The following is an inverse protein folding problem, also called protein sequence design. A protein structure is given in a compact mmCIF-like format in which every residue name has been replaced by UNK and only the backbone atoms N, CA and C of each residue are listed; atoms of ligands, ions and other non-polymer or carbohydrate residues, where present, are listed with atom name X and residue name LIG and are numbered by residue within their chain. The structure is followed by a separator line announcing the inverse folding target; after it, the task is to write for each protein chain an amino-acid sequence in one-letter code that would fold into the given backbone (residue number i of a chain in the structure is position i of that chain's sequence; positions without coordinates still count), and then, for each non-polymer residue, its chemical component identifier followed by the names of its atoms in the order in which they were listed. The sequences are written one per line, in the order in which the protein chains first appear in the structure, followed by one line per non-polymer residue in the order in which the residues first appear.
data_IF_971171305015
#
_entry.id   IF_971171305015
#
_cell.length_a   1.000
_cell.length_b   1.000
_cell.length_c   1.000
_cell.angle_alpha   90.00
_cell.angle_beta   90.00
_cell.angle_gamma   90.00
#
_symmetry.space_group_name_H-M   'P 1'
#
loop_
_entity.id
_entity.type
_entity.pdbx_description
1 polymer ?
#
# COMPACT_ATOMS: atom_id res chain seq x y z
N UNK A 1 -6.56 -15.35 -24.83
CA UNK A 1 -5.51 -14.25 -24.55
C UNK A 1 -5.65 -13.34 -25.27
N UNK A 2 -5.81 -11.93 -24.28
CA UNK A 2 -5.77 -9.97 -24.59
C UNK A 2 -4.27 -10.48 -25.41
N UNK A 3 -4.12 -9.50 -26.66
CA UNK A 3 -3.33 -9.77 -27.69
C UNK A 3 -2.07 -8.45 -27.06
N UNK A 4 -2.46 -7.49 -25.91
CA UNK A 4 -1.36 -6.47 -25.97
C UNK A 4 -2.00 -6.01 -24.53
N UNK A 5 -0.78 -5.25 -23.92
CA UNK A 5 -0.26 -4.54 -22.88
C UNK A 5 -1.71 -3.61 -22.64
N UNK A 6 -2.54 -2.81 -23.24
CA UNK A 6 -3.16 -2.21 -23.21
C UNK A 6 -4.69 -3.19 -23.24
N UNK A 7 -5.12 -3.88 -23.49
CA UNK A 7 -6.12 -4.54 -23.23
C UNK A 7 -6.22 -5.50 -22.02
N UNK A 8 -4.43 -5.70 -21.51
CA UNK A 8 -4.69 -6.25 -20.10
C UNK A 8 -4.66 -5.32 -19.45
N UNK A 9 -4.43 -4.07 -19.21
CA UNK A 9 -4.75 -2.82 -18.81
C UNK A 9 -6.33 -2.69 -18.27
N UNK A 10 -6.69 -2.72 -19.92
CA UNK A 10 -8.14 -2.10 -19.81
C UNK A 10 -8.80 -3.36 -19.08
N UNK A 11 -8.55 -4.54 -19.15
CA UNK A 11 -9.38 -5.96 -18.37
C UNK A 11 -9.28 -5.57 -16.94
N UNK A 12 -7.78 -5.03 -16.43
CA UNK A 12 -7.58 -4.50 -15.12
C UNK A 12 -8.37 -3.46 -14.64
N UNK A 13 -8.54 -2.04 -14.98
CA UNK A 13 -9.30 -1.44 -15.19
C UNK A 13 -10.74 -1.56 -15.11
N UNK A 14 -11.29 -2.53 -16.21
CA UNK A 14 -12.92 -2.47 -15.70
C UNK A 14 -13.08 -3.46 -14.93
N UNK A 15 -12.11 -3.90 -13.61
CA UNK A 15 -12.84 -4.44 -12.52
C UNK A 15 -12.83 -3.48 -11.26
N UNK A 16 -12.04 -2.30 -11.46
CA UNK A 16 -12.32 -1.03 -10.37
C UNK A 16 -13.85 -0.57 -10.76
N UNK A 17 -14.44 0.28 -10.17
CA UNK A 17 -15.42 1.04 -9.38
C UNK A 17 -14.68 2.67 -10.52
N UNK A 18 -15.41 3.53 -10.83
CA UNK A 18 -15.02 4.72 -11.88
C UNK A 18 -14.03 5.76 -11.01
N UNK A 19 -13.58 6.61 -11.20
CA UNK A 19 -12.14 7.22 -10.95
C UNK A 19 -13.04 8.19 -10.10
N UNK A 20 -14.25 8.96 -10.05
CA UNK A 20 -14.75 9.65 -9.17
C UNK A 20 -14.92 9.07 -7.95
N UNK A 21 -15.28 7.76 -7.97
CA UNK A 21 -15.91 7.21 -6.62
C UNK A 21 -14.50 6.67 -5.68
N UNK A 22 -13.27 7.57 -5.54
CA UNK A 22 -12.34 7.79 -4.67
C UNK A 22 -12.44 6.78 -3.77
N UNK A 23 -12.80 6.74 -2.69
CA UNK A 23 -12.88 5.37 -1.18
C UNK A 23 -13.23 4.46 -2.17
N UNK A 24 -14.36 4.11 -3.01
CA UNK A 24 -14.72 2.45 -3.44
C UNK A 24 -13.49 2.23 -4.03
N UNK A 25 -13.05 2.87 -4.97
CA UNK A 25 -12.16 2.64 -6.12
C UNK A 25 -10.81 2.34 -5.10
N UNK A 26 -10.16 2.70 -4.04
CA UNK A 26 -9.21 2.70 -3.23
C UNK A 26 -9.47 1.17 -2.99
N UNK A 27 -10.70 1.36 -2.42
CA UNK A 27 -11.07 -0.15 -1.64
C UNK A 27 -10.96 -1.05 -2.34
N UNK A 28 -11.23 -1.45 -3.87
CA UNK A 28 -11.28 -2.31 -4.39
C UNK A 28 -9.90 -2.11 -5.08
N UNK A 29 -8.82 -1.50 -5.17
CA UNK A 29 -7.63 -1.44 -5.40
C UNK A 29 -6.78 -2.60 -4.38
N UNK A 30 -7.67 -1.93 -2.93
CA UNK A 30 -7.07 -2.66 -1.79
C UNK A 30 -7.34 -4.30 -2.34
N UNK A 31 -8.55 -4.56 -1.85
CA UNK A 31 -9.15 -5.57 -2.00
C UNK A 31 -8.65 -6.88 -3.04
N UNK A 32 -7.96 -5.67 -4.13
CA UNK A 32 -7.49 -6.72 -5.57
C UNK A 32 -6.07 -6.98 -5.14
N UNK A 33 -5.39 -6.23 -4.16
CA UNK A 33 -3.81 -7.04 -4.21
C UNK A 33 -4.38 -7.85 -2.52
N UNK A 34 -4.97 -7.81 -1.76
CA UNK A 34 -5.80 -8.70 -0.82
C UNK A 34 -5.67 -10.04 -1.06
N UNK A 35 -6.92 -9.88 -2.26
CA UNK A 35 -6.83 -11.27 -2.79
C UNK A 35 -5.81 -12.26 -3.53
N UNK A 36 -5.25 -11.21 -4.60
CA UNK A 36 -3.91 -11.91 -5.29
C UNK A 36 -3.03 -12.02 -4.65
N UNK A 37 -2.51 -11.37 -2.87
CA UNK A 37 -1.95 -12.40 -2.13
C UNK A 37 -2.23 -13.25 -1.33
N UNK A 38 -3.89 -13.53 -0.87
CA UNK A 38 -4.50 -14.83 -0.64
C UNK A 38 -4.48 -16.27 -0.98
N UNK A 39 -4.47 -15.55 -2.93
CA UNK A 39 -4.37 -17.23 -3.54
C UNK A 39 -3.15 -17.46 -4.18
N UNK A 40 -2.06 -16.70 -4.17
CA UNK A 40 -1.05 -16.68 -4.64
C UNK A 40 0.08 -16.37 -3.92
N UNK A 41 0.42 -16.18 -2.31
CA UNK A 41 0.65 -15.73 -1.15
C UNK A 41 2.38 -16.41 -1.25
N UNK A 42 2.48 -17.40 -2.17
CA UNK A 42 4.23 -18.40 -1.81
C UNK A 42 4.71 -17.33 -3.01
N UNK A 43 3.89 -16.45 -4.19
CA UNK A 43 4.92 -15.66 -5.29
C UNK A 43 4.03 -14.43 -5.30
N UNK A 44 3.85 -14.10 -4.71
CA UNK A 44 3.01 -12.38 -5.20
C UNK A 44 3.00 -11.79 -3.70
N UNK A 45 4.72 -11.83 -3.01
CA UNK A 45 4.45 -10.93 -2.18
C UNK A 45 4.83 -9.36 -2.04
N UNK A 46 4.97 -8.92 -2.99
CA UNK A 46 4.64 -7.67 -3.57
C UNK A 46 3.33 -6.97 -2.83
N UNK A 47 2.18 -8.15 -3.55
CA UNK A 47 0.84 -8.04 -3.70
C UNK A 47 0.07 -7.38 -2.40
N UNK A 48 1.11 -8.43 -1.29
CA UNK A 48 0.78 -8.05 0.26
C UNK A 48 1.16 -6.85 0.75
N UNK A 49 2.55 -6.32 0.25
CA UNK A 49 2.91 -4.93 1.17
C UNK A 49 2.10 -4.19 0.58
N UNK A 50 1.56 -4.09 -0.69
CA UNK A 50 0.63 -2.97 -1.61
C UNK A 50 -0.50 -2.97 -1.00
N UNK A 51 -1.33 -3.57 -0.31
CA UNK A 51 -2.53 -4.06 0.17
C UNK A 51 -2.72 -3.09 1.69
N UNK A 52 -1.46 -3.19 2.28
CA UNK A 52 -1.14 -2.57 2.87
C UNK A 52 -1.38 -1.39 2.78
N UNK A 53 -0.59 -0.47 2.06
CA UNK A 53 0.09 0.77 1.39
C UNK A 53 -1.52 0.76 1.21
N UNK A 54 -1.46 0.31 0.10
CA UNK A 54 -3.35 1.11 -0.34
C UNK A 54 -4.65 0.80 0.38
N UNK A 55 -4.48 -0.11 1.81
CA UNK A 55 -5.51 0.43 3.00
C UNK A 55 -4.98 1.62 3.88
N UNK A 56 -3.62 1.89 3.63
CA UNK A 56 -3.43 3.47 4.34
C UNK A 56 -3.92 4.90 3.62
N UNK A 57 -3.55 4.70 2.75
CA UNK A 57 -3.85 5.92 1.84
C UNK A 57 -5.49 5.80 1.60
N UNK A 58 -5.85 4.87 1.49
CA UNK A 58 -7.87 4.80 1.99
C UNK A 58 -8.08 5.13 3.28
N UNK A 59 -7.44 5.28 4.95
CA UNK A 59 -7.57 5.65 5.58
C UNK A 59 -7.83 6.88 5.40
N UNK A 60 -6.30 7.42 5.15
CA UNK A 60 -6.20 9.17 4.59
C UNK A 60 -7.06 9.92 3.48
N UNK A 61 -7.78 9.10 3.10
CA UNK A 61 -8.90 9.33 2.21
C UNK A 61 -9.88 9.31 2.62
N UNK A 62 -10.38 8.37 3.38
CA UNK A 62 -11.82 8.77 3.98
C UNK A 62 -11.71 9.73 5.45
N UNK A 63 -10.81 10.26 6.00
CA UNK A 63 -10.13 11.22 7.27
C UNK A 63 -10.67 12.66 6.29
N UNK A 64 -9.71 12.86 5.12
CA UNK A 64 -10.08 14.05 3.77
C UNK A 64 -11.63 14.24 4.09
N UNK A 65 -12.18 13.54 3.16
CA UNK A 65 -14.01 13.47 3.16
C UNK A 65 -15.06 13.56 4.21
N UNK A 66 -14.44 12.98 5.40
CA UNK A 66 -15.00 13.37 6.72
C UNK A 66 -15.16 15.34 6.61
N UNK A 67 -13.81 15.48 6.61
CA UNK A 67 -13.22 16.60 7.06
C UNK A 67 -14.09 17.87 6.25
N UNK A 68 -14.06 17.30 4.81
CA UNK A 68 -15.22 18.35 4.02
C UNK A 68 -16.52 18.05 3.89
N UNK A 69 -17.17 17.29 4.87
CA UNK A 69 -18.35 16.81 5.00
C UNK A 69 -18.78 17.51 6.43
N UNK A 70 -19.24 18.83 6.55
CA UNK A 70 -19.37 19.03 8.25
C UNK A 70 -20.77 18.25 8.76
N UNK A 71 -21.49 18.12 8.05
CA UNK A 71 -22.61 17.31 7.83
C UNK A 71 -22.34 15.68 8.84
N UNK A 72 -21.68 15.44 8.36
CA UNK A 72 -21.39 13.67 9.07
C UNK A 72 -20.50 13.91 10.61
N UNK A 73 -20.10 15.09 10.68
CA UNK A 73 -19.06 15.44 11.90
C UNK A 73 -19.94 15.50 12.74
N UNK A 74 -21.70 16.24 12.58
CA UNK A 74 -22.52 16.28 13.24
C UNK A 74 -23.66 15.41 14.02
N UNK A 75 -23.45 14.17 13.15
CA UNK A 75 -24.26 13.05 13.57
C UNK A 75 -23.54 12.21 14.66
N UNK A 76 -22.01 11.86 14.73
CA UNK A 76 -21.40 11.48 15.52
C UNK A 76 -21.31 11.99 16.87
N UNK A 77 -21.56 13.71 16.91
CA UNK A 77 -21.70 14.16 18.24
C UNK A 77 -22.95 14.02 18.67
N UNK A 78 -23.93 13.11 18.41
CA UNK A 78 -25.26 12.62 18.96
C UNK A 78 -25.57 11.42 19.32
N UNK A 79 -24.83 10.20 19.56
CA UNK A 79 -25.09 9.29 20.34
C UNK A 79 -25.88 9.14 21.27
N UNK A 80 -26.60 9.10 21.43
CA UNK A 80 -27.78 8.11 22.58
C UNK A 80 -26.99 6.90 23.00
N UNK A 81 -26.37 6.50 24.14
CA UNK A 81 -26.33 5.55 25.01
C UNK A 81 -26.76 4.56 24.61
N UNK A 82 -26.46 3.52 23.40
CA UNK A 82 -27.32 1.97 23.76
C UNK A 82 -26.47 0.87 23.95
N UNK A 83 -26.37 0.00 25.07
CA UNK A 83 -25.07 -0.99 25.42
C UNK A 83 -25.90 -2.15 23.96
N UNK A 84 -24.38 -1.96 23.61
CA UNK A 84 -23.87 -3.69 23.17
C UNK A 84 -22.05 -3.58 22.56
N UNK A 85 -21.88 -4.69 22.51
CA UNK A 85 -20.24 -5.20 22.81
C UNK A 85 -19.66 -4.06 21.68
N UNK A 86 -19.76 -3.09 21.35
CA UNK A 86 -18.77 -2.08 20.58
C UNK A 86 -17.73 -2.02 21.06
N UNK A 87 -16.23 -2.60 22.06
CA UNK A 87 -15.81 -1.99 22.26
C UNK A 87 -14.65 -2.29 21.16
N UNK A 88 -14.91 -3.06 20.49
CA UNK A 88 -13.30 -3.58 19.51
C UNK A 88 -13.42 -2.24 18.21
N UNK A 89 -14.88 -1.92 17.89
CA UNK A 89 -14.67 -1.03 16.74
C UNK A 89 -14.35 0.44 16.75
N UNK A 90 -14.72 0.93 18.33
CA UNK A 90 -13.96 1.97 18.84
C UNK A 90 -12.75 2.17 19.06
N UNK A 91 -12.19 0.94 19.43
CA UNK A 91 -10.48 0.78 19.84
C UNK A 91 -10.12 0.79 18.35
N UNK A 92 -10.27 -0.02 17.75
CA UNK A 92 -9.56 -0.31 16.37
C UNK A 92 -10.35 1.28 15.47
N UNK A 93 -11.17 2.00 15.78
CA UNK A 93 -11.33 3.36 15.11
C UNK A 93 -10.54 4.24 16.09
N UNK A 94 -9.78 4.04 17.51
CA UNK A 94 -9.78 4.94 18.56
C UNK A 94 -8.13 4.60 17.68
N UNK A 95 -7.56 3.53 17.66
CA UNK A 95 -6.08 3.81 17.01
C UNK A 95 -6.36 3.88 15.37
N UNK A 96 -6.78 3.90 14.57
CA UNK A 96 -7.42 4.52 13.84
C UNK A 96 -6.84 5.88 13.49
N UNK A 97 -7.87 6.48 14.20
CA UNK A 97 -7.88 8.47 14.99
C UNK A 97 -6.73 8.63 15.44
N UNK A 98 -6.18 7.65 16.10
CA UNK A 98 -4.64 8.39 16.47
C UNK A 98 -3.60 8.23 15.49
N UNK A 99 -3.81 7.32 14.64
CA UNK A 99 -2.88 7.44 13.47
C UNK A 99 -2.97 8.72 12.32
N UNK A 100 -4.43 9.16 12.24
CA UNK A 100 -4.87 10.14 11.43
C UNK A 100 -4.74 11.18 11.97
N UNK A 101 -4.93 11.43 13.72
CA UNK A 101 -4.86 12.25 14.63
C UNK A 101 -2.89 12.81 14.73
N UNK A 102 -2.49 11.80 14.33
CA UNK A 102 -0.97 12.20 14.41
C UNK A 102 -0.50 13.05 13.12
N UNK A 103 -0.66 12.11 11.92
CA UNK A 103 -0.85 13.18 10.51
C UNK A 103 -1.77 14.89 10.78
N UNK A 104 -2.79 15.01 11.72
CA UNK A 104 -3.01 16.27 11.62
C UNK A 104 -2.70 17.14 12.66
N UNK A 105 -2.22 16.31 14.04
CA UNK A 105 -2.14 17.22 15.40
C UNK A 105 -0.43 17.24 15.27
N UNK A 106 0.66 16.88 14.53
CA UNK A 106 1.88 17.64 14.34
C UNK A 106 2.14 18.15 12.96
N UNK A 107 0.95 18.97 12.12
CA UNK A 107 1.07 19.91 11.50
C UNK A 107 1.11 20.82 12.42
N UNK A 108 2.67 21.52 11.84
CA UNK A 108 2.36 22.83 12.68
C UNK A 108 1.82 24.35 12.97
N UNK A 109 1.02 25.05 13.88
CA UNK A 109 0.01 25.60 13.80
C UNK A 109 0.16 26.51 12.35
N UNK A 110 1.66 26.68 12.04
CA UNK A 110 1.14 27.88 10.64
C UNK A 110 0.80 27.31 9.40
N UNK A 111 0.37 25.77 9.00
CA UNK A 111 -0.32 25.25 8.24
C UNK A 111 -1.95 25.05 8.27
N UNK A 112 -2.26 26.15 9.57
CA UNK A 112 -4.24 26.38 9.73
C UNK A 112 -4.61 27.37 8.87
N UNK A 113 -4.00 27.69 7.75
CA UNK A 113 -4.41 28.50 7.25
C UNK A 113 -5.28 28.15 5.63
N UNK A 114 -6.34 29.21 5.13
CA UNK A 114 -7.02 28.26 4.08
C UNK A 114 -6.19 28.03 2.75
N UNK A 115 -4.72 28.45 2.55
CA UNK A 115 -4.33 28.51 1.66
C UNK A 115 -3.17 27.09 1.77
N UNK A 116 -2.92 27.43 2.99
CA UNK A 116 -2.08 25.52 3.45
C UNK A 116 -3.00 24.58 2.81
N UNK A 117 -4.26 24.82 4.02
CA UNK A 117 -5.16 23.35 3.30
C UNK A 117 -5.58 23.43 1.95
N UNK A 118 -5.57 24.54 0.94
CA UNK A 118 -5.94 23.87 -0.60
C UNK A 118 -4.53 22.88 -0.77
N UNK A 119 -3.35 23.48 -0.42
CA UNK A 119 -2.38 22.98 -0.72
C UNK A 119 -2.18 21.41 -0.07
N UNK A 120 -2.58 20.96 1.19
CA UNK A 120 -2.85 19.63 1.48
C UNK A 120 -3.62 18.93 1.20
N UNK A 121 -4.73 19.48 -0.11
CA UNK A 121 -5.59 19.15 -0.48
C UNK A 121 -5.10 18.23 -1.72
N UNK A 122 -4.45 19.11 -2.47
CA UNK A 122 -4.25 19.32 -3.62
C UNK A 122 -2.87 18.04 -3.47
N UNK A 123 -2.03 18.18 -2.42
CA UNK A 123 -0.97 17.20 -2.46
C UNK A 123 -1.65 15.85 -1.95
N UNK A 124 -2.76 15.65 -1.23
CA UNK A 124 -3.65 14.00 -0.81
C UNK A 124 -4.05 13.73 -2.44
N UNK A 125 -4.72 14.66 -3.45
CA UNK A 125 -4.97 14.32 -4.79
C UNK A 125 -3.75 13.58 -5.47
N UNK A 126 -2.72 13.92 -5.33
CA UNK A 126 -1.51 13.62 -6.05
C UNK A 126 -1.53 11.64 -5.39
N UNK A 127 -1.38 11.67 -4.03
CA UNK A 127 -1.57 10.39 -3.49
C UNK A 127 -2.22 9.39 -3.75
N UNK A 128 -3.43 9.85 -4.09
CA UNK A 128 -4.61 9.29 -5.04
C UNK A 128 -3.99 9.08 -6.21
N UNK A 129 -3.88 9.41 -6.63
CA UNK A 129 -3.13 9.45 -8.28
C UNK A 129 -2.03 7.87 -8.06
N UNK A 130 -0.79 8.99 -7.81
CA UNK A 130 -0.11 7.33 -7.26
C UNK A 130 -0.70 6.09 -7.17
N UNK A 131 -1.50 5.64 -5.95
CA UNK A 131 -2.10 4.84 -5.70
C UNK A 131 -2.87 3.63 -7.37
N UNK A 132 -3.57 4.59 -7.90
CA UNK A 132 -3.95 4.20 -9.23
C UNK A 132 -3.02 4.08 -10.18
N UNK A 133 -2.23 4.67 -10.14
CA UNK A 133 -0.90 4.76 -11.19
C UNK A 133 -0.03 3.19 -11.10
N UNK A 134 0.22 3.21 -9.58
CA UNK A 134 0.80 1.83 -9.45
C UNK A 134 -0.44 0.62 -9.83
N UNK A 135 -1.41 0.76 -9.44
CA UNK A 135 -2.92 -0.11 -10.27
C UNK A 135 -2.23 -0.46 -11.60
N UNK A 136 -2.65 0.55 -12.38
CA UNK A 136 -2.32 0.58 -13.97
C UNK A 136 -0.61 0.39 -14.20
N UNK A 137 0.16 0.45 -13.72
CA UNK A 137 1.23 0.13 -13.89
C UNK A 137 1.87 -1.55 -13.59
N UNK A 138 1.13 -2.20 -12.66
CA UNK A 138 1.63 -3.47 -12.08
C UNK A 138 0.50 -4.27 -12.34
N UNK A 139 -0.61 -4.08 -12.20
CA UNK A 139 -1.70 -5.09 -11.89
C UNK A 139 -1.72 -5.77 -13.04
N UNK A 140 -1.70 -5.15 -14.47
CA UNK A 140 -1.96 -5.97 -15.79
C UNK A 140 -0.90 -7.12 -15.76
N UNK A 141 0.63 -6.91 -15.26
CA UNK A 141 1.51 -7.62 -15.06
C UNK A 141 1.13 -8.79 -14.69
N UNK A 142 0.83 -8.56 -13.73
CA UNK A 142 -0.05 -10.14 -12.58
C UNK A 142 -0.69 -10.81 -12.75
N UNK A 143 -1.79 -10.03 -13.76
CA UNK A 143 -3.42 -10.76 -14.46
C UNK A 143 -2.49 -11.80 -15.93
N UNK A 144 -1.70 -11.12 -16.76
CA UNK A 144 -0.93 -11.59 -17.46
C UNK A 144 -0.08 -13.05 -17.59
N UNK A 145 0.55 -12.63 -16.03
CA UNK A 145 0.89 -13.94 -15.74
C UNK A 145 0.48 -14.93 -15.11
N UNK A 146 -0.72 -15.00 -14.44
CA UNK A 146 -1.55 -15.87 -14.24
C UNK A 146 -2.21 -16.07 -15.07
N UNK A 147 -2.18 -15.57 -16.76
CA UNK A 147 -3.53 -16.08 -17.58
C UNK A 147 -2.39 -16.76 -18.63
N UNK A 148 -1.12 -15.68 -18.65
CA UNK A 148 -0.57 -16.71 -20.01
C UNK A 148 1.03 -16.83 -19.86
N UNK A 149 1.31 -16.66 -17.76
CA UNK A 149 2.78 -17.04 -17.92
C UNK A 149 4.16 -15.78 -17.89
N UNK A 150 5.13 -16.16 -17.94
CA UNK A 150 5.94 -14.62 -17.80
C UNK A 150 6.34 -14.83 -19.43
N UNK A 151 5.69 -15.44 -20.11
CA UNK A 151 5.81 -15.06 -21.88
C UNK A 151 4.76 -14.23 -22.22
N UNK A 152 3.58 -13.88 -21.79
CA UNK A 152 2.94 -13.08 -21.56
C UNK A 152 3.23 -11.63 -21.34
N UNK A 153 4.00 -11.26 -19.84
CA UNK A 153 4.77 -10.14 -19.55
C UNK A 153 5.73 -9.79 -20.84
N UNK A 154 6.75 -11.04 -21.16
CA UNK A 154 7.54 -10.67 -21.92
C UNK A 154 7.29 -10.16 -23.82
N UNK A 155 6.15 -10.46 -24.27
CA UNK A 155 6.05 -10.41 -25.45
C UNK A 155 5.32 -8.69 -25.48
N UNK A 156 4.92 -8.14 -24.26
CA UNK A 156 3.93 -7.16 -23.71
C UNK A 156 4.91 -5.63 -23.28
N UNK A 157 5.56 -5.91 -22.53
CA UNK A 157 6.45 -4.94 -20.90
C UNK A 157 7.37 -4.16 -22.42
N UNK A 158 7.32 -2.52 -21.96
CA UNK A 158 8.29 -2.06 -22.91
C UNK A 158 9.72 -1.81 -21.79
N UNK A 159 10.39 -1.35 -22.93
CA UNK A 159 12.21 -1.49 -23.04
C UNK A 159 12.49 -1.15 -21.27
N UNK A 160 11.94 0.64 -20.68
CA UNK A 160 12.23 0.97 -19.76
C UNK A 160 12.00 0.19 -18.34
N UNK A 161 10.63 -0.65 -18.77
CA UNK A 161 10.02 -1.64 -17.95
C UNK A 161 11.01 -2.97 -17.54
N UNK A 162 11.90 -3.56 -18.19
CA UNK A 162 12.81 -4.60 -18.36
C UNK A 162 13.15 -4.73 -17.23
N UNK A 163 14.17 -3.71 -16.49
CA UNK A 163 15.04 -3.88 -16.00
C UNK A 163 14.49 -4.11 -14.21
N UNK A 164 13.37 -3.71 -13.80
CA UNK A 164 12.98 -3.85 -12.57
C UNK A 164 11.94 -5.14 -12.78
N UNK A 165 10.71 -4.65 -13.45
CA UNK A 165 9.33 -5.38 -13.82
C UNK A 165 9.90 -6.84 -14.55
N UNK A 166 10.18 -6.70 -15.75
CA UNK A 166 10.28 -8.06 -16.26
C UNK A 166 11.41 -8.77 -15.59
N UNK A 167 12.42 -8.63 -14.67
CA UNK A 167 13.56 -9.19 -14.25
C UNK A 167 12.74 -9.31 -13.03
N UNK A 168 12.01 -8.87 -12.21
CA UNK A 168 11.25 -9.07 -11.04
C UNK A 168 10.27 -10.37 -11.49
N UNK A 169 10.09 -10.49 -12.47
CA UNK A 169 8.45 -11.29 -12.71
C UNK A 169 9.67 -13.00 -13.39
N UNK A 170 10.81 -12.64 -13.93
CA UNK A 170 11.60 -13.87 -14.30
C UNK A 170 12.34 -14.66 -12.84
N UNK A 171 12.79 -13.83 -11.89
CA UNK A 171 12.99 -14.23 -10.66
C UNK A 171 11.81 -14.91 -10.01
N UNK A 172 10.48 -14.65 -9.78
CA UNK A 172 9.35 -15.11 -9.87
C UNK A 172 8.98 -15.85 -10.04
N UNK A 173 9.17 -16.23 -11.57
CA UNK A 173 8.85 -17.44 -12.52
C UNK A 173 10.15 -18.53 -12.19
N UNK A 174 11.07 -18.49 -11.99
CA UNK A 174 12.47 -19.28 -11.79
C UNK A 174 12.19 -19.62 -10.59
N UNK A 175 11.60 -19.32 -8.85
CA UNK A 175 11.29 -19.55 -7.84
C UNK A 175 10.51 -20.58 -7.71
N UNK A 176 9.30 -19.78 -8.61
CA UNK A 176 7.86 -20.36 -8.58
C UNK A 176 8.34 -21.99 -9.33
N UNK A 177 8.86 -22.43 -10.18
CA UNK A 177 9.68 -23.29 -11.02
C UNK A 177 10.06 -24.33 -10.13
N UNK A 178 11.04 -23.84 -9.09
CA UNK A 178 12.03 -24.60 -8.29
C UNK A 178 11.12 -25.36 -7.39
N UNK A 179 10.16 -24.33 -6.45
CA UNK A 179 9.32 -24.56 -5.96
C UNK A 179 8.28 -26.10 -6.09
N UNK A 180 7.92 -25.62 -7.53
CA UNK A 180 6.76 -26.42 -7.91
C UNK A 180 7.24 -28.17 -8.38
N UNK A 181 9.24 -27.78 -8.40
CA UNK A 181 9.83 -29.16 -8.37
C UNK A 181 10.43 -29.97 -7.27
N UNK A 182 10.03 -29.42 -6.05
CA UNK A 182 10.06 -29.47 -4.48
C UNK A 182 11.92 -29.37 -4.99
N UNK A 183 12.59 -28.66 -5.63
CA UNK A 183 14.28 -28.62 -5.09
C UNK A 183 14.38 -27.39 -4.82
N UNK A 184 15.67 -27.12 -4.08
CA UNK A 184 16.25 -26.28 -3.69
C UNK A 184 15.52 -25.13 -3.20
N UNK A 185 14.44 -25.30 -1.97
CA UNK A 185 13.44 -24.53 -1.72
C UNK A 185 13.68 -23.17 -0.93
N UNK A 186 14.81 -23.23 -0.34
CA UNK A 186 15.71 -21.77 0.34
C UNK A 186 16.06 -21.23 -0.96
N UNK A 187 16.41 -21.73 -2.39
CA UNK A 187 16.98 -20.86 -3.17
C UNK A 187 15.80 -20.15 -3.77
N UNK A 188 14.99 -21.31 -3.99
CA UNK A 188 13.51 -20.47 -4.36
C UNK A 188 12.49 -19.57 -3.86
N UNK A 189 12.62 -19.72 -2.35
CA UNK A 189 12.29 -18.47 -1.63
C UNK A 189 12.80 -17.32 -1.60
N UNK A 190 14.50 -17.34 -2.18
CA UNK A 190 15.43 -16.22 -2.22
C UNK A 190 14.93 -15.48 -3.41
N UNK A 191 14.65 -15.98 -4.18
CA UNK A 191 14.82 -15.68 -6.04
C UNK A 191 12.84 -14.96 -5.80
N UNK A 192 11.81 -15.54 -4.97
CA UNK A 192 11.07 -15.01 -5.30
C UNK A 192 10.97 -13.34 -4.56
N UNK A 193 11.69 -13.95 -3.11
CA UNK A 193 11.74 -12.52 -2.48
C UNK A 193 12.43 -11.67 -2.90
N UNK A 194 13.58 -11.90 -3.82
CA UNK A 194 14.02 -10.56 -4.77
C UNK A 194 13.82 -10.29 -5.78
N UNK A 195 12.42 -11.67 -6.37
CA UNK A 195 11.68 -10.64 -7.50
C UNK A 195 10.61 -9.79 -7.37
N UNK A 196 10.08 -9.79 -6.05
CA UNK A 196 9.15 -9.08 -5.48
C UNK A 196 9.65 -7.76 -4.91
N UNK A 197 11.21 -7.66 -4.63
CA UNK A 197 12.20 -6.63 -4.30
C UNK A 197 12.11 -5.55 -5.52
N UNK A 198 12.43 -6.25 -6.61
CA UNK A 198 12.43 -5.62 -7.67
C UNK A 198 11.18 -4.68 -8.23
N UNK A 199 9.62 -6.00 -8.28
CA UNK A 199 8.85 -5.20 -8.15
C UNK A 199 8.14 -3.70 -7.52
N UNK A 200 8.67 -4.08 -6.16
CA UNK A 200 8.68 -2.93 -5.13
C UNK A 200 9.72 -1.97 -5.84
N UNK A 201 11.04 -1.77 -6.47
CA UNK A 201 11.94 -1.01 -7.20
C UNK A 201 11.30 -0.38 -8.27
N UNK A 202 10.49 -1.07 -9.06
CA UNK A 202 9.72 -0.72 -9.92
C UNK A 202 8.89 0.33 -9.66
N UNK A 203 7.69 -0.15 -8.76
CA UNK A 203 7.03 0.85 -7.87
C UNK A 203 7.48 2.00 -7.46
N UNK A 204 8.53 1.97 -6.78
CA UNK A 204 9.18 3.22 -5.96
C UNK A 204 9.94 3.92 -6.91
N UNK A 205 10.39 3.94 -8.34
CA UNK A 205 11.47 4.27 -9.24
C UNK A 205 10.00 5.03 -10.04
N UNK A 206 9.58 4.59 -10.72
CA UNK A 206 9.23 4.26 -12.06
C UNK A 206 7.71 5.33 -11.71
N UNK A 207 7.01 4.78 -10.97
CA UNK A 207 5.72 4.91 -10.48
C UNK A 207 5.32 6.02 -9.68
N UNK A 208 6.09 6.10 -8.25
CA UNK A 208 6.24 7.05 -7.38
C UNK A 208 6.55 8.01 -7.84
N UNK A 209 7.74 7.68 -8.49
CA UNK A 209 8.80 9.19 -8.14
C UNK A 209 8.53 9.94 -8.73
N UNK A 210 7.12 10.48 -9.98
CA UNK A 210 7.07 11.27 -10.48
C UNK A 210 5.94 12.26 -9.64
N UNK A 211 5.05 11.15 -8.57
CA UNK A 211 3.68 11.87 -7.64
C UNK A 211 4.67 12.37 -6.58
N UNK A 212 5.92 12.00 -6.04
CA UNK A 212 6.66 12.17 -5.09
C UNK A 212 7.21 13.92 -5.49
N UNK A 213 7.65 13.61 -6.65
CA UNK A 213 8.09 15.05 -7.61
C UNK A 213 7.25 16.47 -7.48
N UNK A 214 6.03 16.12 -7.86
CA UNK A 214 4.60 16.64 -7.97
C UNK A 214 4.11 17.15 -6.25
N UNK A 215 4.33 16.93 -5.37
CA UNK A 215 4.27 16.97 -3.94
C UNK A 215 4.95 18.67 -3.67
N UNK A 216 3.93 19.56 -3.24
CA UNK A 216 4.28 20.50 -2.60
C UNK A 216 5.08 20.62 -1.40
N UNK A 217 6.54 21.60 -1.35
CA UNK A 217 7.45 21.39 -0.98
C UNK A 217 7.11 21.06 1.04
N UNK A 218 5.92 21.76 1.34
CA UNK A 218 5.11 21.52 2.12
C UNK A 218 4.55 20.27 2.94
N UNK A 219 4.20 19.83 1.25
CA UNK A 219 3.07 18.31 1.45
C UNK A 219 4.47 17.71 1.74
N UNK A 220 5.87 17.50 1.29
CA UNK A 220 6.54 16.55 1.77
C UNK A 220 7.42 16.11 3.05
N UNK A 221 6.92 17.12 3.88
CA UNK A 221 7.26 17.15 5.35
C UNK A 221 6.34 16.59 5.86
N UNK A 222 4.68 16.88 5.36
CA UNK A 222 3.36 16.17 6.00
C UNK A 222 3.30 15.01 5.59
N UNK A 223 3.77 14.56 4.30
CA UNK A 223 3.66 12.88 3.95
C UNK A 223 5.18 12.19 4.66
N UNK A 224 6.01 12.88 4.82
CA UNK A 224 7.09 11.63 5.34
C UNK A 224 6.87 11.65 6.88
N UNK A 225 5.59 12.43 7.71
CA UNK A 225 5.26 11.87 8.64
C UNK A 225 3.91 10.96 8.50
N UNK A 226 3.35 10.95 7.82
CA UNK A 226 2.10 10.42 7.59
C UNK A 226 2.91 9.09 6.89
N UNK A 227 4.25 8.87 6.10
CA UNK A 227 4.59 7.67 5.43
C UNK A 227 4.52 6.09 6.43
N UNK A 228 4.06 5.63 6.71
CA UNK A 228 3.86 4.32 7.38
C UNK A 228 3.45 3.13 7.14
N UNK A 229 3.63 1.67 7.31
CA UNK A 229 3.36 0.81 6.98
C UNK A 229 2.74 -0.14 8.17
N UNK A 230 0.98 0.29 8.90
CA UNK A 230 1.01 -0.79 9.72
C UNK A 230 0.40 -1.82 9.11
N UNK A 231 0.97 -3.28 9.66
CA UNK A 231 0.47 -3.97 9.76
C UNK A 231 -0.49 -4.57 10.80
N UNK A 232 -0.62 -4.30 12.17
CA UNK A 232 -1.72 -4.06 12.99
C UNK A 232 -1.51 -6.07 13.44
N UNK A 233 -2.60 -6.37 13.90
CA UNK A 233 -3.18 -8.02 13.95
C UNK A 233 -2.47 -9.16 12.93
N UNK A 234 -2.08 -8.54 11.62
CA UNK A 234 -1.43 -9.45 10.88
C UNK A 234 0.26 -9.55 11.22
N UNK A 235 0.86 -9.10 12.12
CA UNK A 235 2.01 -8.97 12.81
C UNK A 235 2.15 -9.83 13.83
N UNK A 236 3.14 -11.24 13.65
CA UNK A 236 2.62 -11.90 14.54
C UNK A 236 3.17 -11.27 16.22
N UNK A 237 3.14 -11.79 17.09
CA UNK A 237 3.75 -11.67 18.86
C UNK A 237 5.08 -11.13 18.53
N UNK A 238 5.65 -9.99 19.13
CA UNK A 238 7.21 -9.94 19.18
C UNK A 238 7.83 -9.21 18.49
N UNK A 239 7.22 -9.33 16.81
CA UNK A 239 7.95 -8.61 15.70
C UNK A 239 6.88 -6.93 15.69
N UNK A 240 7.86 -6.35 14.75
CA UNK A 240 6.87 -4.81 14.64
C UNK A 240 5.97 -5.06 13.89
N UNK A 241 4.82 -4.33 14.46
CA UNK A 241 3.80 -3.99 13.72
C UNK A 241 3.27 -2.95 12.85
N UNK A 242 4.87 -2.01 12.65
CA UNK A 242 4.59 -0.97 12.35
C UNK A 242 6.08 -0.71 12.00
N UNK A 243 6.04 0.15 10.37
CA UNK A 243 7.04 0.72 10.12
C UNK A 243 7.02 2.55 9.72
N UNK A 244 7.46 3.01 10.58
CA UNK A 244 7.23 4.67 10.03
C UNK A 244 8.56 5.13 9.84
N UNK A 245 8.72 5.99 8.48
CA UNK A 245 9.81 6.50 8.14
C UNK A 245 9.77 7.95 9.52
N UNK A 246 9.37 8.76 10.03
CA UNK A 246 9.57 9.87 10.98
C UNK A 246 10.30 9.16 12.06
N UNK A 247 9.57 7.69 12.63
CA UNK A 247 10.28 7.36 13.88
C UNK A 247 11.74 6.63 13.65
N UNK A 248 11.72 6.01 12.11
CA UNK A 248 13.53 5.78 11.42
C UNK A 248 14.50 7.10 11.41
N UNK A 249 14.05 8.02 11.17
CA UNK A 249 15.42 9.13 10.62
C UNK A 249 15.17 10.26 11.56
N UNK A 250 14.00 10.12 12.96
CA UNK A 250 14.05 11.10 13.84
C UNK A 250 12.87 12.37 13.67
N UNK A 251 11.72 12.91 14.03
CA UNK A 251 11.19 13.73 13.99
C UNK A 251 11.49 15.11 13.65
N UNK A 252 12.71 15.36 14.19
CA UNK A 252 13.44 16.89 13.58
C UNK A 252 13.94 16.58 12.32
N UNK A 253 14.58 15.69 11.78
CA UNK A 253 15.02 15.66 10.33
C UNK A 253 14.09 15.73 9.47
N UNK A 254 12.71 15.04 9.65
CA UNK A 254 12.07 14.75 8.83
C UNK A 254 11.48 16.41 8.72
N UNK A 255 10.76 16.86 10.07
CA UNK A 255 10.38 18.69 9.84
C UNK A 255 11.15 19.56 9.31
N UNK A 256 12.57 19.28 9.90
CA UNK A 256 13.69 20.45 9.26
C UNK A 256 13.66 19.48 6.97
N UNK A 257 13.25 18.77 6.74
CA UNK A 257 13.41 17.90 5.70
C UNK A 257 14.63 17.68 4.76
N UNK A 258 15.69 17.65 6.34
CA UNK A 258 16.73 16.62 5.97
C UNK A 258 16.76 15.42 5.79
N UNK A 259 15.76 14.78 6.33
CA UNK A 259 15.06 13.07 5.39
C UNK A 259 14.04 14.01 5.14
N UNK A 260 13.52 13.31 4.29
CA UNK A 260 12.50 13.46 3.36
C UNK A 260 11.94 12.19 2.52
N UNK A 261 10.97 11.73 2.82
CA UNK A 261 9.94 9.99 2.33
C UNK A 261 10.20 10.23 0.39
N UNK A 262 10.19 12.01 -0.02
CA UNK A 262 10.32 12.31 -1.16
C UNK A 262 11.32 11.87 -2.12
N UNK A 263 11.91 11.92 -0.87
CA UNK A 263 13.86 11.75 -1.43
C UNK A 263 13.75 10.09 -1.88
N UNK A 264 14.14 9.64 -2.79
CA UNK A 264 14.21 8.15 -3.14
C UNK A 264 15.40 7.52 -2.57
N UNK A 265 16.57 8.20 -2.21
CA UNK A 265 17.46 7.60 -1.60
C UNK A 265 16.88 7.75 -0.01
N UNK A 266 16.64 8.47 0.36
CA UNK A 266 15.65 8.14 2.07
C UNK A 266 14.55 7.21 2.38
N UNK A 267 14.08 6.94 0.97
CA UNK A 267 12.68 6.37 1.22
C UNK A 267 13.28 4.98 0.89
N UNK A 268 14.31 4.43 0.33
CA UNK A 268 14.33 3.17 -0.38
C UNK A 268 15.64 2.34 1.02
N UNK A 269 16.43 3.37 1.81
CA UNK A 269 16.69 3.31 3.14
C UNK A 269 15.46 2.89 4.12
N UNK A 270 14.74 3.76 4.10
CA UNK A 270 13.77 3.09 4.85
C UNK A 270 12.69 2.15 5.08
N UNK A 271 12.72 1.61 3.34
CA UNK A 271 12.14 0.51 2.86
C UNK A 271 13.29 -0.46 3.42
N UNK A 272 14.06 -0.76 2.96
CA UNK A 272 15.17 -1.92 3.52
C UNK A 272 15.16 -2.25 4.94
N UNK A 273 15.44 -0.80 5.52
CA UNK A 273 15.99 -1.42 7.21
C UNK A 273 14.52 -1.19 8.08
N UNK A 274 13.17 -0.76 7.44
CA UNK A 274 12.26 -0.81 8.19
C UNK A 274 11.29 -1.79 7.97
N UNK A 275 10.67 -1.38 6.63
CA UNK A 275 9.62 -2.11 5.85
C UNK A 275 9.91 -3.38 5.62
N UNK A 276 10.56 -3.72 4.65
CA UNK A 276 10.39 -5.31 4.69
C UNK A 276 11.23 -6.27 5.57
N UNK A 277 11.75 -5.70 6.54
CA UNK A 277 11.88 -6.30 8.39
C UNK A 277 10.42 -7.32 8.59
N UNK A 278 9.87 -5.74 8.60
CA UNK A 278 8.26 -6.11 9.29
C UNK A 278 7.23 -6.80 8.39
N UNK A 279 7.46 -6.32 7.07
CA UNK A 279 6.88 -7.15 6.05
C UNK A 279 7.38 -8.59 5.82
N UNK A 280 8.30 -9.08 6.13
CA UNK A 280 8.76 -10.84 6.23
C UNK A 280 8.52 -11.41 7.29
N UNK A 281 8.45 -10.57 8.68
CA UNK A 281 7.76 -11.14 9.50
C UNK A 281 6.32 -11.49 9.63
N UNK A 282 5.26 -10.56 9.04
CA UNK A 282 3.94 -11.04 8.62
C UNK A 282 3.94 -11.88 7.63
N UNK A 283 4.54 -12.14 6.59
CA UNK A 283 4.68 -13.03 5.14
C UNK A 283 5.12 -14.22 5.62
N UNK A 284 6.03 -14.21 6.88
CA UNK A 284 6.64 -15.50 7.30
C UNK A 284 5.03 -16.10 8.38
N UNK A 285 4.29 -15.05 9.05
CA UNK A 285 3.36 -15.56 9.59
C UNK A 285 2.07 -16.16 8.58
N UNK A 286 2.04 -16.06 7.60
CA UNK A 286 0.69 -16.13 6.79
C UNK A 286 0.15 -17.26 7.37
N UNK A 287 0.98 -18.51 7.23
CA UNK A 287 0.87 -19.86 7.48
C UNK A 287 0.32 -20.25 9.21
N UNK A 288 1.33 -19.16 9.97
CA UNK A 288 1.62 -19.65 11.27
C UNK A 288 1.06 -18.66 12.40
N UNK A 289 0.39 -17.60 11.21
CA UNK A 289 -0.36 -16.94 12.00
C UNK A 289 -1.51 -16.40 11.82
N UNK A 290 -2.88 -16.88 12.55
CA UNK A 290 -4.17 -16.32 12.29
C UNK A 290 -4.23 -14.71 11.78
N UNK A 291 -3.67 -13.96 12.65
CA UNK A 291 -4.01 -12.58 12.44
C UNK A 291 -3.36 -12.11 11.26
N UNK A 292 -2.51 -12.90 10.58
CA UNK A 292 -2.14 -12.21 9.23
C UNK A 292 -2.84 -12.67 7.95
N UNK A 293 -3.82 -14.33 8.06
CA UNK A 293 -4.94 -14.46 7.00
C UNK A 293 -6.22 -13.69 7.10
N UNK A 294 -6.67 -13.53 8.49
CA UNK A 294 -7.75 -12.66 8.92
C UNK A 294 -7.40 -11.57 8.18
N UNK A 295 -6.08 -10.83 8.71
CA UNK A 295 -6.56 -8.90 7.77
C UNK A 295 -6.26 -8.87 6.71
N UNK A 296 -5.78 -9.85 5.78
CA UNK A 296 -6.03 -9.76 4.41
C UNK A 296 -7.30 -10.46 3.87
N UNK A 297 -7.93 -11.60 4.41
CA UNK A 297 -9.75 -11.83 4.40
C UNK A 297 -10.21 -10.27 4.90
N UNK A 298 -10.19 -9.60 5.58
CA UNK A 298 -10.76 -8.35 5.81
C UNK A 298 -10.73 -7.25 4.84
N UNK A 299 -9.12 -7.28 4.07
CA UNK A 299 -9.09 -6.47 3.27
C UNK A 299 -9.79 -7.13 1.78
N UNK A 300 -10.17 -8.25 1.55
CA UNK A 300 -10.24 -8.67 0.49
C UNK A 300 -11.95 -8.40 0.43
N UNK A 301 -12.56 -8.62 1.75
CA UNK A 301 -13.80 -8.06 1.49
C UNK A 301 -14.58 -6.64 1.26
N UNK A 302 -13.65 -5.78 1.57
CA UNK A 302 -13.66 -4.49 1.07
C UNK A 302 -13.54 -3.58 2.65
N UNK A 303 -13.64 -4.26 3.39
CA UNK A 303 -13.79 -3.85 4.91
C UNK A 303 -14.74 -4.04 5.93
N UNK A 304 -15.76 -4.79 4.82
CA UNK A 304 -17.37 -4.80 5.35
C UNK A 304 -17.12 -6.51 6.02
N UNK A 305 -16.62 -6.66 7.32
CA UNK A 305 -16.60 -8.26 7.92
C UNK A 305 -18.27 -8.46 8.00
N UNK A 306 -19.17 -9.13 7.73
CA UNK A 306 -20.19 -9.50 8.63
C UNK A 306 -19.78 -10.21 9.64
N UNK A 307 -19.83 -9.79 11.14
CA UNK A 307 -20.00 -10.01 12.33
C UNK A 307 -21.44 -10.43 13.10
#
# INVERSE_FOLDING_TARGET
MLQGKEEWKAAAESRLPPSEEIIKRNRAITSHYARLYLDHHDIFKWAGMAAFASSQVGIALAFVEMMQTPAKMMSYGGVKKRESNDSNILEEMGELFAGAARIVFFLPFSVYDVASRNILLNDLEEIRKGNNAIYNDIAWAHMAYLEGGLKEIEDNVAENEREFLLSGFRLIDQGAGLRKSNKGLDEADALIREGNIKLLRHEQINTLGPIFEAISPQGRVVVSFGSELNFGEAAPPGHPSRASFADHFGYLDAVVGNKCVANSEHRWQWIEECVLPAWYAVDEGFSKWEGTAKRFRFMAEGGHGKH
#
